data_IF_247085454198
#
_entry.id   IF_247085454198
#
_cell.length_a   1.000
_cell.length_b   1.000
_cell.length_c   1.000
_cell.angle_alpha   90.00
_cell.angle_beta   90.00
_cell.angle_gamma   90.00
#
_symmetry.space_group_name_H-M   'P 1'
#
loop_
_entity.id
_entity.type
_entity.pdbx_description
1 polymer ?
#
# COMPACT_ATOMS: atom_id res chain seq x y z
N UNK A 1 30.41 -48.96 -54.68
CA UNK A 1 29.22 -49.03 -55.75
C UNK A 1 28.79 -47.84 -55.45
N UNK A 2 28.58 -46.55 -56.00
CA UNK A 2 28.10 -45.03 -55.97
C UNK A 2 27.00 -44.87 -55.86
N UNK A 3 26.58 -43.82 -55.88
CA UNK A 3 25.38 -43.19 -56.24
C UNK A 3 24.01 -43.56 -55.73
N UNK A 4 22.68 -42.17 -56.01
CA UNK A 4 22.35 -41.60 -55.26
C UNK A 4 21.44 -40.23 -54.86
N UNK A 5 20.92 -39.22 -54.19
CA UNK A 5 19.58 -38.18 -54.63
C UNK A 5 20.17 -37.16 -54.00
N UNK A 6 19.67 -35.89 -53.89
CA UNK A 6 18.64 -34.94 -54.02
C UNK A 6 17.66 -34.84 -52.94
N UNK A 7 17.57 -33.56 -52.86
CA UNK A 7 17.11 -32.57 -52.99
C UNK A 7 16.02 -31.18 -52.13
N UNK A 8 16.33 -29.75 -52.28
CA UNK A 8 15.90 -29.23 -51.28
C UNK A 8 15.53 -28.62 -49.99
N UNK A 9 15.08 -28.36 -49.43
CA UNK A 9 14.17 -26.66 -49.60
C UNK A 9 14.93 -25.36 -48.53
N UNK A 10 15.76 -24.60 -48.91
CA UNK A 10 14.23 -23.02 -49.00
C UNK A 10 13.86 -22.81 -47.10
N UNK A 11 14.13 -21.48 -47.02
CA UNK A 11 13.81 -20.57 -46.23
C UNK A 11 14.31 -19.36 -45.51
N UNK A 12 13.92 -18.29 -45.70
CA UNK A 12 13.80 -16.99 -45.08
C UNK A 12 14.87 -16.90 -44.20
N UNK A 13 15.98 -15.66 -43.70
CA UNK A 13 16.39 -15.18 -42.91
C UNK A 13 15.62 -13.91 -42.58
N UNK A 14 14.38 -13.80 -41.88
CA UNK A 14 14.14 -12.23 -41.36
C UNK A 14 14.98 -12.01 -40.41
N UNK A 15 15.13 -10.10 -40.48
CA UNK A 15 15.96 -10.17 -39.23
C UNK A 15 15.14 -9.33 -38.20
N UNK A 16 15.07 -10.35 -36.77
CA UNK A 16 14.81 -9.65 -35.85
C UNK A 16 15.56 -8.41 -35.28
N UNK A 17 14.05 -7.72 -35.65
CA UNK A 17 14.59 -6.14 -35.20
C UNK A 17 14.82 -6.11 -33.65
N UNK A 18 15.89 -5.93 -33.25
CA UNK A 18 15.93 -5.40 -31.64
C UNK A 18 15.30 -4.44 -31.09
N UNK A 19 14.05 -4.99 -30.46
CA UNK A 19 13.29 -4.05 -29.60
C UNK A 19 14.08 -3.52 -28.75
N UNK A 20 14.91 -2.14 -28.60
CA UNK A 20 15.07 -1.64 -27.61
C UNK A 20 14.57 -1.49 -26.32
N UNK A 21 14.80 -2.44 -25.73
CA UNK A 21 14.18 -2.37 -23.83
C UNK A 21 14.35 -0.97 -23.37
N UNK A 22 13.66 -0.41 -23.79
CA UNK A 22 13.20 1.15 -23.07
C UNK A 22 12.57 1.20 -21.74
N UNK A 23 13.60 1.28 -20.67
CA UNK A 23 13.33 1.24 -19.09
C UNK A 23 12.39 2.39 -18.96
N UNK A 24 11.33 1.80 -18.53
CA UNK A 24 9.91 2.87 -17.58
C UNK A 24 10.79 4.10 -17.14
N UNK A 25 10.08 5.55 -17.25
CA UNK A 25 11.04 6.46 -16.84
C UNK A 25 10.99 6.27 -15.11
N UNK A 26 11.60 6.71 -14.40
CA UNK A 26 11.71 6.81 -13.09
C UNK A 26 10.97 7.75 -12.26
N UNK A 27 10.43 7.25 -11.65
CA UNK A 27 9.11 7.44 -10.90
C UNK A 27 9.81 9.10 -10.20
N UNK A 28 9.20 10.44 -10.53
CA UNK A 28 9.58 11.50 -9.28
C UNK A 28 10.55 11.46 -8.20
N UNK A 29 10.68 12.22 -7.70
CA UNK A 29 11.26 12.27 -6.61
C UNK A 29 10.33 12.27 -5.40
N UNK A 30 9.81 11.11 -4.63
CA UNK A 30 9.16 11.59 -3.43
C UNK A 30 9.40 12.65 -2.67
N UNK A 31 8.66 14.00 -2.85
CA UNK A 31 9.14 15.11 -1.91
C UNK A 31 8.61 14.38 -0.50
N UNK A 32 9.70 14.88 0.45
CA UNK A 32 9.65 14.43 1.68
C UNK A 32 8.39 15.47 2.08
N UNK A 33 7.45 14.48 2.83
CA UNK A 33 5.87 15.06 3.33
C UNK A 33 5.94 15.61 4.24
N UNK A 34 6.01 17.07 4.59
CA UNK A 34 6.26 18.06 6.12
C UNK A 34 6.26 17.07 7.21
N UNK A 35 6.94 17.17 8.25
CA UNK A 35 6.83 16.69 9.16
C UNK A 35 5.40 16.38 9.81
N UNK A 36 5.52 15.24 10.04
CA UNK A 36 3.68 14.90 10.49
C UNK A 36 3.93 15.78 11.84
N UNK A 37 2.80 16.62 12.02
CA UNK A 37 2.27 17.24 13.06
C UNK A 37 1.77 16.65 14.06
N UNK A 38 1.81 16.96 15.50
CA UNK A 38 1.80 15.82 16.69
C UNK A 38 0.06 16.03 16.53
N UNK A 39 -0.60 15.29 15.91
CA UNK A 39 -1.95 15.11 15.87
C UNK A 39 -2.51 14.47 17.45
N UNK A 40 -3.41 15.11 18.13
CA UNK A 40 -3.19 14.18 19.16
C UNK A 40 -5.00 14.03 19.71
N UNK A 41 -5.12 13.11 19.60
CA UNK A 41 -6.67 12.61 19.24
C UNK A 41 -7.53 12.38 20.99
N UNK A 42 -8.51 11.47 21.00
CA UNK A 42 -9.63 11.88 22.17
C UNK A 42 -8.77 10.67 23.07
N UNK A 43 -8.00 9.63 23.20
CA UNK A 43 -7.14 9.16 24.10
C UNK A 43 -6.30 9.99 24.78
N UNK A 44 -5.81 10.83 24.49
CA UNK A 44 -5.24 12.08 25.39
C UNK A 44 -5.46 12.06 26.79
N UNK A 45 -7.09 11.92 27.11
CA UNK A 45 -7.82 11.93 28.05
C UNK A 45 -8.18 10.67 28.87
N UNK A 46 -7.63 9.68 28.45
CA UNK A 46 -7.44 8.43 29.17
C UNK A 46 -6.66 8.20 29.88
N UNK A 47 -7.28 7.51 31.28
CA UNK A 47 -5.96 6.97 31.97
C UNK A 47 -5.18 5.52 31.87
N UNK A 48 -5.46 5.10 30.95
CA UNK A 48 -4.79 3.86 30.68
C UNK A 48 -3.74 4.36 29.61
N UNK A 49 -2.55 3.46 30.48
CA UNK A 49 -1.14 3.81 29.82
C UNK A 49 -0.81 2.70 28.24
N UNK A 50 -2.17 1.72 28.38
CA UNK A 50 -1.83 1.55 26.62
C UNK A 50 -2.36 2.66 25.53
N UNK A 51 -3.59 3.29 26.35
CA UNK A 51 -4.81 4.07 24.95
C UNK A 51 -3.89 5.27 25.05
N UNK A 52 -3.02 5.69 25.73
CA UNK A 52 -2.77 6.98 26.02
C UNK A 52 -0.77 6.65 24.92
N UNK A 53 -0.39 5.73 24.94
CA UNK A 53 0.67 5.25 23.37
C UNK A 53 0.28 5.67 22.67
N UNK A 54 -0.87 5.57 22.42
CA UNK A 54 -1.86 6.06 21.16
C UNK A 54 -2.44 7.23 20.66
N UNK A 55 -2.50 7.66 21.75
CA UNK A 55 -3.07 9.28 21.58
C UNK A 55 -2.56 10.29 20.43
N UNK A 56 -1.22 9.89 20.00
CA UNK A 56 -0.66 10.43 18.91
C UNK A 56 -0.53 10.05 17.58
N UNK A 57 -1.26 9.06 17.29
CA UNK A 57 -1.73 8.32 16.18
C UNK A 57 -2.63 8.92 15.41
N UNK A 58 -2.06 9.09 13.97
CA UNK A 58 -2.91 10.10 13.00
C UNK A 58 -4.58 9.45 12.93
N UNK A 59 -4.68 8.39 13.72
CA UNK A 59 -6.52 7.99 13.37
C UNK A 59 -6.97 8.89 14.90
N UNK A 60 -8.06 9.25 14.16
CA UNK A 60 -8.87 9.83 15.34
C UNK A 60 -9.84 9.08 16.26
N UNK A 61 -8.68 8.34 16.92
CA UNK A 61 -9.68 7.34 17.94
C UNK A 61 -10.69 7.83 19.08
N UNK A 62 -11.60 7.02 19.03
CA UNK A 62 -12.17 7.34 20.24
C UNK A 62 -12.00 6.14 21.52
N UNK A 63 -12.26 7.12 22.52
CA UNK A 63 -12.50 5.65 23.56
C UNK A 63 -14.21 5.20 23.66
N UNK A 64 -13.93 3.77 24.19
CA UNK A 64 -15.56 3.24 24.17
C UNK A 64 -16.47 3.60 24.72
N UNK A 65 -17.24 4.48 24.32
CA UNK A 65 -18.17 5.32 24.52
C UNK A 65 -19.26 5.70 24.11
N UNK A 66 -20.17 6.29 24.35
CA UNK A 66 -21.77 6.66 23.75
C UNK A 66 -21.49 7.02 22.32
N UNK A 67 -20.99 8.05 22.52
CA UNK A 67 -20.47 9.28 21.40
C UNK A 67 -19.66 8.43 20.27
N UNK A 68 -18.58 7.70 20.22
CA UNK A 68 -18.70 6.50 19.00
C UNK A 68 -19.54 5.81 18.43
N UNK A 69 -20.19 5.37 18.81
CA UNK A 69 -21.11 4.70 18.27
C UNK A 69 -22.43 5.58 17.87
N UNK A 70 -22.89 6.89 18.49
CA UNK A 70 -24.14 7.52 17.63
C UNK A 70 -23.35 8.60 16.80
N UNK A 71 -21.92 8.63 16.41
CA UNK A 71 -21.13 9.22 15.60
C UNK A 71 -20.88 8.24 13.69
N UNK A 72 -20.80 6.83 15.01
CA UNK A 72 -20.88 5.75 13.33
C UNK A 72 -22.36 5.89 12.83
N UNK A 73 -23.42 5.87 13.78
CA UNK A 73 -24.44 5.65 13.27
C UNK A 73 -24.86 7.26 12.58
N UNK A 74 -24.23 8.25 12.68
CA UNK A 74 -24.81 9.30 12.24
C UNK A 74 -24.29 9.66 11.05
N UNK A 75 -23.04 8.74 10.73
CA UNK A 75 -21.67 8.90 9.24
C UNK A 75 -22.23 7.72 8.62
N UNK A 76 -23.34 7.14 9.38
CA UNK A 76 -23.24 5.46 8.27
C UNK A 76 -22.23 4.73 7.96
N UNK A 77 -21.19 4.58 8.96
CA UNK A 77 -19.60 4.25 9.38
C UNK A 77 -19.71 3.12 10.27
N UNK A 78 -18.92 1.68 9.34
CA UNK A 78 -18.69 0.56 10.41
C UNK A 78 -17.95 0.97 11.98
N UNK A 79 -17.67 0.31 12.54
CA UNK A 79 -16.77 0.76 13.70
C UNK A 79 -16.03 -0.58 13.90
N UNK A 80 -14.61 0.40 13.76
CA UNK A 80 -13.36 -0.43 13.61
C UNK A 80 -12.70 -0.86 15.14
N UNK A 81 -13.10 -1.73 15.99
CA UNK A 81 -12.58 -2.07 17.39
C UNK A 81 -11.13 -2.61 17.40
N UNK A 82 -10.80 -1.72 18.04
CA UNK A 82 -9.00 -2.41 18.60
C UNK A 82 -9.12 -2.63 19.87
N UNK A 83 -9.07 -3.89 20.19
CA UNK A 83 -8.63 -4.15 21.91
C UNK A 83 -7.12 -4.47 22.08
N UNK A 84 -6.57 -4.63 23.35
CA UNK A 84 -5.45 -4.48 23.59
C UNK A 84 -5.24 -4.35 25.12
N UNK A 85 -3.55 -4.73 25.99
CA UNK A 85 -3.64 -4.22 27.21
C UNK A 85 -2.23 -3.94 27.52
N UNK A 86 -1.51 -3.34 28.00
CA UNK A 86 -0.17 -3.05 28.46
C UNK A 86 0.08 -3.57 30.05
N UNK A 87 1.08 -3.94 29.93
CA UNK A 87 1.26 -4.80 31.07
C UNK A 87 3.05 -4.35 31.46
#
# INVERSE_FOLDING_TARGET
MLTPAAVSDGASGSPSAERGQQAPPASPPRTPSAPPQPHTNRLAQEQSPYLLQHQHNPVDWYPWCQEAFDRAKAEDKPIFLSVGYAT
#
